data_IF_801763148564
#
_entry.id   IF_801763148564
#
_cell.length_a   1.000
_cell.length_b   1.000
_cell.length_c   1.000
_cell.angle_alpha   90.00
_cell.angle_beta   90.00
_cell.angle_gamma   90.00
#
_symmetry.space_group_name_H-M   'P 1'
#
loop_
_entity.id
_entity.type
_entity.pdbx_description
1 polymer ?
#
# COMPACT_ATOMS: atom_id res chain seq x y z
N UNK A 1 -13.65 0.29 -9.51
CA UNK A 1 -13.73 1.53 -8.77
C UNK A 1 -15.36 1.37 -7.88
N UNK A 2 -16.16 1.46 -8.59
CA UNK A 2 -17.70 1.82 -7.62
C UNK A 2 -18.46 0.84 -6.52
N UNK A 3 -17.44 -0.58 -6.66
CA UNK A 3 -18.22 -1.51 -5.87
C UNK A 3 -17.60 -1.56 -4.40
N UNK A 4 -16.39 -1.22 -4.49
CA UNK A 4 -15.75 -1.15 -3.30
C UNK A 4 -16.07 0.28 -2.28
N UNK A 5 -16.75 1.63 -3.03
CA UNK A 5 -16.93 2.42 -2.14
C UNK A 5 -18.48 1.46 -1.81
N UNK A 6 -19.00 1.11 -2.61
CA UNK A 6 -20.64 0.67 -2.14
C UNK A 6 -20.50 -0.17 -1.11
N UNK A 7 -19.51 -1.12 -1.14
CA UNK A 7 -18.77 -2.31 -0.04
C UNK A 7 -19.19 -1.74 1.14
N UNK A 8 -18.03 -0.17 1.27
CA UNK A 8 -17.79 0.58 2.48
C UNK A 8 -19.04 1.38 3.01
N UNK A 9 -19.89 2.07 2.19
CA UNK A 9 -21.23 2.59 2.43
C UNK A 9 -22.22 1.66 3.08
N UNK A 10 -22.28 0.33 2.85
CA UNK A 10 -22.75 -0.58 3.27
C UNK A 10 -22.28 -1.10 4.66
N UNK A 11 -21.44 -1.30 4.35
CA UNK A 11 -20.81 -1.57 6.07
C UNK A 11 -20.73 -0.38 7.00
N UNK A 12 -20.40 0.81 6.73
CA UNK A 12 -20.68 2.22 7.62
C UNK A 12 -22.23 1.91 8.09
N UNK A 13 -23.39 1.79 7.38
CA UNK A 13 -24.83 1.67 7.94
C UNK A 13 -24.96 0.83 8.88
N UNK A 14 -23.90 -0.76 9.33
CA UNK A 14 -23.95 -1.71 10.02
C UNK A 14 -23.39 -1.16 11.15
N UNK A 15 -24.31 -1.04 12.46
CA UNK A 15 -24.30 -0.45 13.58
C UNK A 15 -23.28 -1.47 14.33
N UNK A 16 -24.00 -2.98 14.43
CA UNK A 16 -23.60 -4.20 15.24
C UNK A 16 -21.95 -4.22 14.93
N UNK A 17 -21.21 -4.68 15.39
CA UNK A 17 -20.06 -4.76 15.47
C UNK A 17 -19.82 -6.82 14.95
N UNK A 18 -20.27 -6.99 15.54
CA UNK A 18 -20.95 -9.02 15.33
C UNK A 18 -21.49 -8.88 13.91
N UNK A 19 -22.01 -8.29 13.47
CA UNK A 19 -22.82 -8.57 12.46
C UNK A 19 -20.95 -7.88 11.78
N UNK A 20 -20.78 -6.83 11.23
CA UNK A 20 -19.61 -6.54 10.63
C UNK A 20 -18.81 -7.94 10.65
N UNK A 21 -18.52 -8.23 11.77
CA UNK A 21 -17.46 -9.73 12.11
C UNK A 21 -17.68 -10.87 11.02
N UNK A 22 -18.97 -11.03 11.22
CA UNK A 22 -19.89 -11.91 10.79
C UNK A 22 -19.62 -11.72 9.42
N UNK A 23 -19.93 -10.97 8.55
CA UNK A 23 -19.76 -10.31 7.04
C UNK A 23 -18.20 -10.56 6.70
N UNK A 24 -17.32 -10.07 7.18
CA UNK A 24 -15.52 -10.41 7.25
C UNK A 24 -15.55 -11.68 7.08
N UNK A 25 -15.83 -12.50 8.32
CA UNK A 25 -16.06 -13.66 8.34
C UNK A 25 -16.92 -14.64 7.11
N UNK A 26 -17.87 -14.59 6.78
CA UNK A 26 -17.88 -15.03 5.80
C UNK A 26 -17.50 -14.28 4.16
N UNK A 27 -16.96 -13.48 4.28
CA UNK A 27 -16.17 -12.90 2.99
C UNK A 27 -14.50 -13.81 3.30
N UNK A 28 -14.05 -13.53 4.40
CA UNK A 28 -13.10 -14.60 4.32
C UNK A 28 -13.44 -16.19 3.58
N UNK A 29 -14.38 -16.94 4.56
CA UNK A 29 -14.71 -18.70 4.21
C UNK A 29 -15.28 -18.61 2.18
N UNK A 30 -15.80 -17.52 1.73
CA UNK A 30 -15.97 -17.35 0.58
C UNK A 30 -15.13 -16.91 -0.29
N UNK A 31 -13.67 -16.80 -0.06
CA UNK A 31 -12.21 -16.45 -0.63
C UNK A 31 -12.68 -15.46 -1.19
N UNK A 32 -13.98 -14.60 -0.84
CA UNK A 32 -13.63 -13.09 -1.40
C UNK A 32 -12.55 -11.99 -0.89
N UNK A 33 -11.99 -10.90 -1.36
CA UNK A 33 -11.22 -10.22 -1.31
C UNK A 33 -11.77 -9.03 -0.57
N UNK A 34 -11.32 -8.35 0.77
CA UNK A 34 -11.75 -7.44 2.02
C UNK A 34 -10.88 -6.52 2.49
N UNK A 35 -9.46 -7.06 2.42
CA UNK A 35 -8.52 -6.40 2.83
C UNK A 35 -7.85 -4.97 1.81
N UNK A 36 -7.53 -4.09 2.91
CA UNK A 36 -6.81 -2.60 2.44
C UNK A 36 -5.64 -3.18 3.06
N UNK A 37 -4.35 -3.64 2.22
CA UNK A 37 -2.76 -3.46 2.40
C UNK A 37 -2.06 -2.41 1.85
N UNK A 38 -1.35 -1.93 3.16
CA UNK A 38 -0.71 -0.58 3.71
C UNK A 38 0.93 -1.44 3.04
N UNK A 39 1.75 -0.68 2.85
CA UNK A 39 3.39 -1.21 2.98
C UNK A 39 4.34 -0.04 2.66
N UNK A 40 5.29 -0.02 3.65
CA UNK A 40 6.26 0.77 3.57
C UNK A 40 7.30 -0.38 3.35
N UNK A 41 8.20 -0.41 2.76
CA UNK A 41 9.08 -1.20 1.75
C UNK A 41 10.36 -0.55 2.56
N UNK A 42 10.11 0.56 2.87
CA UNK A 42 11.72 1.64 3.33
C UNK A 42 11.24 2.26 4.41
N UNK A 43 11.92 2.57 5.80
CA UNK A 43 12.20 3.49 6.36
C UNK A 43 12.92 4.56 6.39
N UNK A 44 12.58 5.44 5.13
CA UNK A 44 13.29 6.50 4.53
C UNK A 44 12.86 7.83 4.30
N UNK A 45 13.23 8.92 4.49
CA UNK A 45 12.67 10.03 3.53
C UNK A 45 13.61 10.82 3.14
N UNK A 46 14.03 11.48 2.23
CA UNK A 46 14.87 12.75 1.58
C UNK A 46 13.95 14.22 1.80
N UNK A 47 12.42 14.18 2.39
CA UNK A 47 13.14 15.20 2.73
C UNK A 47 12.76 15.46 4.80
N UNK A 48 12.34 16.26 4.97
CA UNK A 48 12.37 17.16 6.25
C UNK A 48 11.29 18.05 6.59
N UNK A 49 9.98 17.52 6.52
CA UNK A 49 8.43 17.87 6.22
C UNK A 49 8.39 18.71 7.68
N UNK A 50 8.26 19.59 8.05
CA UNK A 50 7.89 20.47 9.13
C UNK A 50 7.30 19.70 10.32
N UNK A 51 5.96 18.86 9.89
CA UNK A 51 5.36 18.40 10.68
C UNK A 51 5.46 16.59 10.53
N UNK A 52 6.27 16.25 9.78
CA UNK A 52 6.40 14.86 9.68
C UNK A 52 7.62 14.37 10.97
N UNK A 53 7.45 13.00 11.67
CA UNK A 53 8.20 12.73 12.07
C UNK A 53 10.03 12.42 11.64
N UNK A 54 9.87 12.35 10.34
CA UNK A 54 11.75 12.41 9.82
C UNK A 54 12.22 13.56 10.08
N UNK A 55 11.29 14.81 10.16
CA UNK A 55 12.21 16.07 10.75
C UNK A 55 12.75 15.97 12.41
N UNK A 56 12.36 15.31 12.77
CA UNK A 56 12.94 14.81 14.27
C UNK A 56 14.21 13.95 14.05
N UNK A 57 15.28 14.76 14.14
CA UNK A 57 16.95 14.23 14.62
C UNK A 57 16.70 12.70 15.41
N UNK A 58 16.25 12.59 16.70
CA UNK A 58 16.66 11.91 17.26
C UNK A 58 15.41 10.31 16.50
N UNK A 59 14.44 10.66 16.29
CA UNK A 59 13.32 9.25 15.85
C UNK A 59 13.92 8.98 14.39
N UNK A 60 14.90 9.83 13.81
CA UNK A 60 15.26 10.36 12.57
C UNK A 60 16.16 8.31 12.73
N UNK A 61 16.99 8.34 13.60
CA UNK A 61 18.30 8.19 14.14
C UNK A 61 17.54 6.35 14.12
N UNK A 62 16.21 6.18 14.74
CA UNK A 62 15.50 4.96 14.90
C UNK A 62 15.00 4.21 14.26
N UNK A 63 14.33 5.66 13.46
CA UNK A 63 13.29 5.31 11.71
C UNK A 63 14.56 4.60 10.85
N UNK A 64 15.01 3.45 10.80
CA UNK A 64 15.79 2.98 9.76
C UNK A 64 15.50 1.37 9.07
N UNK A 65 15.33 0.97 8.16
CA UNK A 65 15.30 0.04 7.86
C UNK A 65 14.93 -0.37 6.09
N UNK A 66 14.94 -1.50 6.12
CA UNK A 66 14.75 -1.83 4.61
C UNK A 66 14.03 -3.40 4.49
N UNK A 67 13.04 -3.49 4.07
CA UNK A 67 12.31 -5.10 4.45
C UNK A 67 13.30 -5.81 2.99
N UNK A 68 13.55 -6.50 3.06
CA UNK A 68 14.44 -7.58 1.81
C UNK A 68 13.13 -7.96 0.80
N UNK A 69 13.25 -7.70 -0.60
CA UNK A 69 12.56 -8.46 -1.44
C UNK A 69 11.77 -9.95 -1.13
N UNK A 70 12.92 -10.14 -0.30
CA UNK A 70 11.65 -12.16 -0.23
C UNK A 70 10.87 -11.85 0.76
N UNK A 71 11.09 -10.72 1.83
CA UNK A 71 9.94 -10.91 2.83
C UNK A 71 8.61 -9.83 2.56
N UNK A 72 8.45 -8.83 1.27
CA UNK A 72 7.65 -8.75 0.65
C UNK A 72 6.91 -9.64 -0.12
N UNK A 73 7.78 -10.60 -1.19
CA UNK A 73 7.21 -11.78 -1.59
C UNK A 73 6.46 -12.67 -0.39
N UNK A 74 6.80 -13.07 0.66
CA UNK A 74 6.19 -13.77 1.56
C UNK A 74 4.85 -13.09 1.68
N UNK A 75 5.09 -11.81 2.18
CA UNK A 75 3.59 -11.15 2.61
C UNK A 75 2.94 -11.19 1.14
N UNK A 76 3.35 -10.99 0.32
CA UNK A 76 2.48 -10.87 -0.83
C UNK A 76 1.58 -12.33 -1.10
N UNK A 77 2.45 -13.32 -0.79
CA UNK A 77 1.60 -14.60 -1.34
C UNK A 77 0.70 -14.76 -0.11
N UNK A 78 0.80 -14.43 0.97
CA UNK A 78 -0.25 -14.80 2.06
C UNK A 78 -1.53 -13.49 1.92
N UNK A 79 -1.04 -12.26 1.74
CA UNK A 79 -2.25 -11.08 1.64
C UNK A 79 -3.02 -10.73 0.49
N UNK A 80 -1.90 -10.86 -0.52
CA UNK A 80 -2.82 -10.27 -1.77
C UNK A 80 -3.30 -10.71 -2.32
N UNK A 81 -3.93 -12.02 -2.51
CA UNK A 81 -5.11 -12.70 -3.09
C UNK A 81 -6.24 -12.11 -2.18
N UNK A 82 -6.07 -11.74 -0.88
CA UNK A 82 -7.24 -10.99 -0.12
C UNK A 82 -7.37 -9.50 -0.15
N UNK A 83 -6.35 -8.67 -0.49
CA UNK A 83 -6.38 -7.45 -1.16
C UNK A 83 -7.40 -6.98 -1.76
N UNK A 84 -8.25 -5.88 -1.70
CA UNK A 84 -8.70 -5.09 -2.53
C UNK A 84 -8.19 -3.93 -2.93
N UNK A 85 -7.06 -3.47 -2.28
CA UNK A 85 -6.46 -2.00 -2.48
C UNK A 85 -5.07 -2.80 -2.26
N UNK A 86 -3.80 -1.92 -2.56
CA UNK A 86 -2.19 -1.99 -1.94
C UNK A 86 -1.74 -0.66 -2.26
N UNK A 87 -1.67 0.21 -1.50
CA UNK A 87 -1.12 1.19 -0.82
C UNK A 87 0.35 0.94 -0.79
N UNK A 88 1.41 1.42 -1.50
CA UNK A 88 2.46 1.69 -1.48
C UNK A 88 2.90 3.32 -0.62
N UNK A 89 3.74 3.31 0.39
CA UNK A 89 4.16 4.41 0.85
C UNK A 89 3.28 5.31 1.90
N UNK A 90 3.25 4.64 2.63
CA UNK A 90 1.75 5.28 3.94
C UNK A 90 2.58 6.41 4.73
N UNK A 91 4.03 6.08 5.60
CA UNK A 91 4.61 6.98 6.17
C UNK A 91 6.53 7.33 6.30
N UNK A 92 6.93 7.16 4.63
CA UNK A 92 8.13 7.01 4.79
C UNK A 92 8.40 7.38 2.86
N UNK A 93 9.09 7.41 2.28
CA UNK A 93 9.32 7.75 0.62
C UNK A 93 9.63 6.46 0.08
N UNK A 94 8.39 5.87 -0.54
CA UNK A 94 8.57 4.63 -1.33
C UNK A 94 9.88 4.60 -2.43
N UNK A 95 9.64 5.79 -3.19
CA UNK A 95 10.75 6.01 -4.45
C UNK A 95 12.19 5.82 -4.06
N UNK A 96 12.69 5.65 -2.83
CA UNK A 96 14.23 5.39 -2.24
C UNK A 96 14.29 3.92 -2.02
N UNK A 97 13.00 3.24 -2.58
CA UNK A 97 13.36 1.52 -2.34
C UNK A 97 13.52 1.19 -3.85
N UNK A 98 14.88 0.77 -3.87
CA UNK A 98 15.38 -0.01 -5.12
C UNK A 98 14.15 -1.19 -5.82
N UNK A 99 13.71 -1.73 -5.33
CA UNK A 99 12.93 -2.94 -6.16
C UNK A 99 11.60 -2.57 -5.93
N UNK A 100 11.15 -1.22 -6.05
CA UNK A 100 9.38 -0.55 -6.02
C UNK A 100 8.65 -1.08 -7.42
N UNK A 101 9.40 -1.58 -8.36
CA UNK A 101 8.69 -1.54 -9.44
C UNK A 101 8.15 -2.95 -9.34
N UNK A 102 8.76 -4.01 -8.61
CA UNK A 102 9.05 -5.55 -8.59
C UNK A 102 7.91 -5.36 -7.21
N UNK A 103 7.40 -4.70 -6.28
CA UNK A 103 6.46 -4.09 -5.71
C UNK A 103 5.06 -4.05 -6.13
N UNK A 104 5.18 -3.37 -6.90
CA UNK A 104 3.94 -3.14 -8.29
C UNK A 104 3.27 -4.43 -8.86
N UNK A 105 4.57 -4.83 -9.46
CA UNK A 105 4.47 -6.39 -10.57
C UNK A 105 3.81 -7.42 -9.37
N UNK A 106 4.23 -7.41 -8.17
CA UNK A 106 3.65 -8.73 -7.10
C UNK A 106 2.22 -8.50 -7.00
N UNK A 107 1.77 -7.09 -6.91
CA UNK A 107 0.45 -6.70 -6.55
C UNK A 107 -0.41 -6.75 -8.08
N UNK A 108 -0.07 -6.86 -8.83
CA UNK A 108 -0.58 -7.17 -10.36
C UNK A 108 -0.55 -8.47 -10.30
N UNK A 109 0.54 -9.49 -10.22
CA UNK A 109 0.47 -10.77 -10.63
C UNK A 109 -0.50 -11.35 -9.47
N UNK A 110 -0.56 -11.12 -7.87
CA UNK A 110 -1.78 -11.70 -6.91
C UNK A 110 -3.63 -10.86 -7.34
N UNK A 111 -3.22 -10.27 -8.88
CA UNK A 111 -4.70 -9.17 -9.40
C UNK A 111 -5.49 -8.51 -8.22
N UNK A 112 -4.20 -7.91 -7.51
CA UNK A 112 -5.02 -7.15 -6.45
C UNK A 112 -5.76 -5.52 -7.64
N UNK A 113 -6.80 -5.22 -7.59
CA UNK A 113 -7.83 -4.83 -7.99
C UNK A 113 -7.22 -3.19 -8.60
N UNK A 114 -6.21 -2.75 -7.04
CA UNK A 114 -6.23 -1.32 -7.43
C UNK A 114 -4.94 -1.30 -6.42
N UNK A 115 -3.51 -0.43 -7.06
CA UNK A 115 -2.47 -0.30 -6.52
C UNK A 115 -2.20 0.95 -6.73
N UNK A 116 -1.64 1.58 -5.44
CA UNK A 116 -1.64 3.56 -5.55
C UNK A 116 -0.37 3.04 -4.53
N UNK A 117 0.39 4.33 -4.92
CA UNK A 117 1.47 4.93 -4.85
C UNK A 117 1.22 6.01 -4.04
N UNK A 118 2.01 6.99 -2.82
CA UNK A 118 1.80 7.90 -2.42
C UNK A 118 3.32 8.00 -2.46
N UNK A 119 3.87 9.54 -2.77
CA UNK A 119 5.36 10.00 -2.88
C UNK A 119 5.23 10.95 -3.00
N UNK A 120 6.41 12.08 -2.02
CA UNK A 120 6.66 13.24 -2.11
C UNK A 120 7.34 13.55 -3.84
N UNK A 121 7.27 13.08 -4.75
CA UNK A 121 7.65 12.96 -5.98
C UNK A 121 9.31 13.53 -6.45
N UNK A 122 10.23 13.95 -5.36
CA UNK A 122 11.43 14.32 -5.81
C UNK A 122 12.42 14.04 -6.50
N UNK A 123 11.83 12.67 -6.55
CA UNK A 123 13.21 11.48 -7.29
C UNK A 123 12.36 11.06 -8.57
N UNK A 124 11.25 11.43 -8.54
CA UNK A 124 10.27 10.88 -9.65
C UNK A 124 10.89 11.71 -11.22
N UNK A 125 11.36 10.38 -11.90
CA UNK A 125 11.71 10.91 -14.03
C UNK A 125 10.33 10.90 -14.31
N UNK A 126 10.33 11.03 -15.15
CA UNK A 126 9.01 10.54 -16.79
C UNK A 126 9.51 9.35 -16.88
N UNK A 127 10.46 8.98 -17.59
CA UNK A 127 11.07 7.47 -17.16
C UNK A 127 10.48 6.66 -16.12
N UNK A 128 10.76 6.71 -14.78
CA UNK A 128 10.49 5.93 -13.59
C UNK A 128 8.83 6.04 -13.48
N UNK A 129 8.21 6.81 -13.73
CA UNK A 129 6.54 7.53 -14.04
C UNK A 129 6.14 6.57 -15.14
N UNK A 130 6.65 6.68 -16.23
CA UNK A 130 6.00 5.38 -16.98
C UNK A 130 6.32 4.10 -16.61
N UNK A 131 7.48 3.81 -15.89
CA UNK A 131 7.58 2.15 -16.10
C UNK A 131 6.92 1.96 -14.70
N UNK A 132 6.82 3.21 -13.74
CA UNK A 132 5.28 2.50 -12.79
C UNK A 132 4.08 2.49 -12.99
N UNK A 133 3.56 2.74 -14.37
CA UNK A 133 2.49 3.18 -14.72
C UNK A 133 2.79 1.68 -15.79
N UNK A 134 3.36 1.25 -16.77
CA UNK A 134 3.54 0.16 -17.41
C UNK A 134 3.47 -0.84 -16.88
N UNK A 135 4.45 -1.16 -15.16
CA UNK A 135 3.93 -2.02 -14.26
C UNK A 135 2.67 -2.43 -13.41
N UNK A 136 1.69 -1.65 -14.11
CA UNK A 136 0.37 -1.32 -13.49
C UNK A 136 -0.02 -0.91 -12.52
N UNK A 137 0.79 0.37 -11.75
CA UNK A 137 0.43 1.08 -10.99
C UNK A 137 -0.98 2.08 -11.45
N UNK A 138 -1.81 2.07 -10.38
CA UNK A 138 -3.67 2.71 -10.74
C UNK A 138 -3.84 4.24 -10.66
N UNK A 139 -2.20 4.27 -9.53
CA UNK A 139 -2.59 5.76 -8.70
C UNK A 139 -1.54 6.02 -8.35
N UNK A 140 -1.25 7.34 -8.46
CA UNK A 140 0.27 8.16 -8.07
C UNK A 140 -0.68 9.50 -7.07
N UNK A 141 -0.59 9.54 -5.71
CA UNK A 141 -0.57 10.61 -4.64
C UNK A 141 0.25 11.24 -4.90
N UNK A 142 0.55 12.58 -4.88
CA UNK A 142 2.14 13.71 -4.64
C UNK A 142 1.58 14.15 -3.09
N UNK A 143 2.27 14.25 -1.95
CA UNK A 143 2.33 14.49 -1.09
C UNK A 143 3.28 15.64 -0.62
#
# INVERSE_FOLDING_TARGET
>A
MKNIYNLFRIASRIRSQRLKLLGIYFLHMTRQRYLGVFIDPILACNFRCRMCYFSDGEKRKTLKGSLAFQDIEAISKSLYHRALKLQIGCGAEPTLYKDLYKVVALGKQYKVPYISLTTNGNILTYESLYKLVATGLDELTLS
#
